data_IF_818138490808
#
_entry.id   IF_818138490808
#
_cell.length_a   1.000
_cell.length_b   1.000
_cell.length_c   1.000
_cell.angle_alpha   90.00
_cell.angle_beta   90.00
_cell.angle_gamma   90.00
#
_symmetry.space_group_name_H-M   'P 1'
#
loop_
_entity.id
_entity.type
_entity.pdbx_description
1 polymer ?
#
# COMPACT_ATOMS: atom_id res chain seq x y z
N UNK A 1 28.19 -20.75 58.53
CA UNK A 1 28.18 -19.48 57.73
C UNK A 1 27.97 -19.76 56.14
N UNK A 2 26.42 -19.56 55.32
CA UNK A 2 26.32 -19.14 53.98
C UNK A 2 25.22 -18.14 53.86
N UNK A 3 25.82 -17.04 54.14
CA UNK A 3 24.97 -15.78 53.81
C UNK A 3 24.30 -15.97 52.03
N UNK A 4 22.70 -16.52 52.11
CA UNK A 4 22.26 -16.14 50.59
C UNK A 4 22.21 -14.40 50.39
N UNK A 5 23.23 -14.03 49.66
CA UNK A 5 23.07 -12.76 49.07
C UNK A 5 21.61 -12.72 48.09
N UNK A 6 20.86 -12.11 48.86
CA UNK A 6 19.62 -11.82 48.04
C UNK A 6 20.07 -10.69 46.64
N UNK A 7 19.96 -11.44 45.37
CA UNK A 7 19.67 -10.96 44.44
C UNK A 7 18.70 -9.67 44.13
N UNK A 8 18.88 -8.62 44.78
CA UNK A 8 18.35 -7.42 44.47
C UNK A 8 17.92 -7.23 43.02
N UNK A 9 16.55 -7.25 42.45
CA UNK A 9 16.27 -7.22 41.35
C UNK A 9 16.76 -5.91 40.77
N UNK A 10 17.13 -5.67 39.61
CA UNK A 10 18.09 -5.03 38.81
C UNK A 10 16.37 -4.07 38.55
N UNK A 11 16.28 -2.63 38.63
CA UNK A 11 15.54 -1.77 38.38
C UNK A 11 14.77 -1.68 37.72
N UNK A 12 13.92 -2.44 36.34
CA UNK A 12 13.79 -2.42 35.06
C UNK A 12 13.00 -0.68 34.92
N UNK A 13 13.97 -0.16 33.75
CA UNK A 13 13.72 1.13 33.61
C UNK A 13 11.87 1.38 33.52
N UNK A 14 11.65 2.56 34.12
CA UNK A 14 10.08 3.09 33.82
C UNK A 14 9.69 3.54 32.37
N UNK A 15 8.42 2.99 32.13
CA UNK A 15 8.00 3.22 30.46
C UNK A 15 8.17 4.41 30.13
N UNK A 16 8.12 5.47 30.67
CA UNK A 16 8.77 6.63 30.32
C UNK A 16 10.09 6.91 30.11
N UNK A 17 11.36 6.14 30.80
CA UNK A 17 12.64 6.15 30.15
C UNK A 17 12.74 5.33 28.97
N UNK A 18 12.13 4.09 29.27
CA UNK A 18 12.23 2.98 27.65
C UNK A 18 11.75 3.80 26.47
N UNK A 19 10.64 4.62 26.73
CA UNK A 19 10.44 5.69 25.77
C UNK A 19 11.22 6.13 24.77
N UNK A 20 11.48 6.88 25.80
CA UNK A 20 12.96 8.31 25.57
C UNK A 20 13.94 7.45 25.04
N UNK A 21 14.46 6.22 25.20
CA UNK A 21 15.58 5.60 25.02
C UNK A 21 15.46 5.39 23.40
N UNK A 22 14.11 4.70 23.43
CA UNK A 22 13.39 4.56 21.88
C UNK A 22 13.38 5.44 21.07
N UNK A 23 13.14 6.58 21.46
CA UNK A 23 13.17 7.60 20.60
C UNK A 23 14.44 8.24 19.89
N UNK A 24 14.83 8.14 21.05
CA UNK A 24 16.49 8.87 20.53
C UNK A 24 17.14 7.94 20.02
N UNK A 25 16.91 6.66 20.12
CA UNK A 25 17.97 5.51 19.10
C UNK A 25 17.11 5.56 17.84
N UNK A 26 15.87 5.99 17.88
CA UNK A 26 15.38 6.11 16.34
C UNK A 26 15.94 7.22 15.74
N UNK A 27 15.87 8.47 16.45
CA UNK A 27 16.60 9.45 15.50
C UNK A 27 18.23 9.41 15.44
N UNK A 28 19.23 8.68 16.28
CA UNK A 28 20.52 8.58 15.97
C UNK A 28 20.58 7.39 14.52
N UNK A 29 19.66 6.28 14.52
CA UNK A 29 19.72 5.60 13.72
C UNK A 29 19.24 6.27 12.23
N UNK A 30 18.22 7.31 12.27
CA UNK A 30 18.12 8.03 11.24
C UNK A 30 19.30 8.82 10.92
N UNK A 31 19.53 9.68 11.98
CA UNK A 31 20.96 10.65 11.22
C UNK A 31 21.88 9.66 11.13
N UNK A 32 22.25 8.45 11.77
CA UNK A 32 23.31 7.32 10.61
C UNK A 32 22.66 7.22 9.52
N UNK A 33 21.87 6.90 9.14
CA UNK A 33 21.15 6.24 7.86
C UNK A 33 20.92 7.57 6.81
N UNK A 34 20.36 8.72 7.29
CA UNK A 34 20.35 9.67 5.43
C UNK A 34 21.33 10.09 5.02
N UNK A 35 22.80 10.03 5.20
CA UNK A 35 24.08 10.73 4.92
C UNK A 35 24.37 8.97 3.75
N UNK A 36 24.47 7.92 4.11
CA UNK A 36 24.63 7.07 2.95
C UNK A 36 23.54 6.28 2.31
N UNK A 37 22.99 6.39 2.64
CA UNK A 37 21.47 6.37 1.89
C UNK A 37 21.48 7.31 1.09
N UNK A 38 21.58 8.42 1.24
CA UNK A 38 21.40 9.86 0.06
C UNK A 38 22.57 9.99 -0.25
N UNK A 39 23.75 9.83 -0.32
CA UNK A 39 24.97 9.82 -0.87
C UNK A 39 24.79 8.42 -2.24
N UNK A 40 24.08 7.44 -1.55
CA UNK A 40 24.22 5.83 -2.50
C UNK A 40 23.03 6.44 -3.93
N UNK A 41 21.62 6.74 -2.87
CA UNK A 41 20.81 7.38 -4.72
C UNK A 41 21.22 8.50 -5.29
N UNK A 42 22.08 9.45 -4.49
CA UNK A 42 22.79 10.55 -5.66
C UNK A 42 23.47 9.66 -6.57
N UNK A 43 24.36 8.69 -5.88
CA UNK A 43 25.27 8.35 -6.90
C UNK A 43 25.08 7.24 -8.09
N UNK A 44 23.55 6.74 -8.16
CA UNK A 44 23.03 6.35 -8.91
C UNK A 44 22.10 6.85 -9.62
N UNK A 45 21.52 7.80 -9.46
CA UNK A 45 20.67 8.91 -10.06
C UNK A 45 21.66 10.06 -10.89
N UNK A 46 22.69 10.15 -10.45
CA UNK A 46 23.86 11.15 -11.12
C UNK A 46 24.99 10.34 -12.14
N UNK A 47 25.39 8.74 -12.02
CA UNK A 47 26.02 8.03 -12.21
C UNK A 47 25.54 8.00 -13.63
N UNK A 48 26.54 7.77 -15.07
CA UNK A 48 26.30 7.62 -16.12
C UNK A 48 26.50 5.91 -16.75
N UNK A 49 26.96 5.27 -15.84
CA UNK A 49 27.68 3.40 -15.79
C UNK A 49 26.19 3.17 -15.81
N UNK A 50 25.90 1.95 -16.86
CA UNK A 50 24.87 1.55 -16.96
C UNK A 50 24.74 -0.10 -17.19
N UNK A 51 24.89 -0.94 -16.78
CA UNK A 51 24.44 -2.39 -16.45
C UNK A 51 24.32 -3.30 -17.33
N UNK A 52 24.50 -4.14 -17.52
CA UNK A 52 24.42 -5.32 -18.99
C UNK A 52 22.89 -5.44 -18.71
N UNK A 53 22.30 -5.84 -16.95
CA UNK A 53 20.87 -5.92 -16.95
C UNK A 53 19.71 -4.68 -16.86
N UNK A 54 20.50 -3.43 -17.07
CA UNK A 54 20.29 -2.35 -16.81
C UNK A 54 19.80 -2.23 -18.74
N UNK A 55 20.70 -2.33 -19.70
CA UNK A 55 20.25 -2.31 -20.73
C UNK A 55 19.69 -3.41 -21.21
N UNK A 56 19.63 -4.67 -20.67
CA UNK A 56 18.69 -5.41 -21.33
C UNK A 56 17.43 -5.11 -20.91
N UNK A 57 16.74 -4.60 -19.77
CA UNK A 57 15.58 -4.19 -19.27
C UNK A 57 14.71 -2.96 -19.83
N UNK A 58 16.22 -1.86 -20.36
CA UNK A 58 15.65 -0.83 -20.85
C UNK A 58 15.51 -1.01 -22.54
N UNK A 59 16.01 -2.01 -23.08
CA UNK A 59 15.67 -2.71 -24.23
C UNK A 59 14.64 -3.20 -24.27
N UNK A 60 13.97 -4.23 -23.55
CA UNK A 60 12.90 -4.78 -23.80
C UNK A 60 11.33 -4.20 -23.73
N UNK A 61 12.08 -2.62 -22.60
CA UNK A 61 11.06 -1.53 -22.61
C UNK A 61 10.92 -0.95 -23.79
N UNK A 62 12.03 -0.70 -24.88
CA UNK A 62 11.91 -0.53 -25.74
C UNK A 62 12.44 1.17 -25.87
N UNK A 63 12.78 1.95 -24.68
CA UNK A 63 13.67 2.63 -24.52
C UNK A 63 15.07 3.21 -24.93
N UNK A 64 15.09 4.44 -25.46
CA UNK A 64 16.67 4.61 -25.65
C UNK A 64 16.89 4.92 -24.60
N UNK A 65 18.17 4.40 -23.86
CA UNK A 65 18.70 5.09 -22.50
C UNK A 65 19.55 6.05 -22.53
N UNK A 66 20.10 6.65 -24.16
CA UNK A 66 20.60 7.90 -24.55
C UNK A 66 20.21 9.03 -24.84
N UNK A 67 18.82 9.44 -24.99
CA UNK A 67 17.65 10.34 -25.20
C UNK A 67 17.41 10.79 -24.17
N UNK A 68 17.77 11.90 -23.63
CA UNK A 68 16.89 13.02 -22.24
C UNK A 68 15.47 13.44 -22.75
N UNK A 69 14.56 13.38 -21.73
CA UNK A 69 13.52 13.89 -22.00
C UNK A 69 13.29 15.48 -21.34
N UNK A 70 12.10 15.50 -22.15
CA UNK A 70 11.42 17.25 -21.35
C UNK A 70 10.79 16.80 -20.61
N UNK A 71 10.38 17.95 -19.82
CA UNK A 71 9.87 17.42 -18.23
C UNK A 71 8.04 17.44 -18.63
N UNK A 72 7.29 17.54 -19.84
CA UNK A 72 6.33 17.63 -19.92
C UNK A 72 5.99 15.92 -20.50
N UNK A 73 7.38 15.28 -21.18
CA UNK A 73 7.68 13.74 -21.49
C UNK A 73 7.87 12.74 -20.18
N UNK A 74 8.22 13.26 -19.33
CA UNK A 74 8.39 12.86 -17.64
C UNK A 74 7.31 12.61 -17.35
N UNK A 75 6.27 13.49 -17.19
CA UNK A 75 5.49 13.99 -16.63
C UNK A 75 4.59 13.08 -17.41
N UNK A 76 4.16 13.11 -18.46
CA UNK A 76 3.36 11.64 -18.99
C UNK A 76 3.37 10.69 -19.03
N UNK A 77 5.12 9.98 -18.98
CA UNK A 77 5.30 8.70 -18.56
C UNK A 77 4.86 8.66 -17.27
N UNK A 78 4.71 9.06 -16.33
CA UNK A 78 4.33 8.78 -15.07
C UNK A 78 3.06 7.96 -14.85
N UNK A 79 1.96 8.97 -15.21
CA UNK A 79 0.69 8.41 -15.18
C UNK A 79 0.60 7.11 -16.19
N UNK A 80 1.22 7.23 -17.35
CA UNK A 80 1.07 6.00 -18.48
C UNK A 80 1.71 4.72 -17.84
N UNK A 81 2.69 4.86 -17.18
CA UNK A 81 3.38 3.87 -16.27
C UNK A 81 2.53 3.26 -15.37
N UNK A 82 1.84 4.03 -13.97
CA UNK A 82 0.69 3.79 -13.44
C UNK A 82 -0.43 3.38 -14.01
N UNK A 83 -0.86 3.56 -15.12
CA UNK A 83 -2.23 3.37 -16.25
C UNK A 83 -2.04 1.56 -16.13
N UNK A 84 -0.79 1.38 -16.80
CA UNK A 84 -0.28 0.05 -17.03
C UNK A 84 -0.44 -1.03 -15.95
N UNK A 85 0.34 -0.62 -14.88
CA UNK A 85 0.00 -1.27 -13.39
C UNK A 85 -1.27 -1.54 -13.15
N UNK A 86 -1.79 -0.28 -13.26
CA UNK A 86 -3.34 -0.86 -12.34
C UNK A 86 -3.62 -1.59 -13.09
N UNK A 87 -4.03 -1.57 -14.35
CA UNK A 87 -4.65 -2.32 -15.87
C UNK A 87 -4.23 -3.75 -15.28
N UNK A 88 -2.46 -4.30 -14.98
CA UNK A 88 -2.51 -5.45 -14.76
C UNK A 88 -2.48 -5.61 -13.22
N UNK A 89 -2.53 -5.37 -12.26
CA UNK A 89 -2.58 -5.28 -11.13
C UNK A 89 -4.15 -5.34 -11.18
N UNK A 90 -4.75 -5.13 -11.69
CA UNK A 90 -6.54 -5.57 -12.03
C UNK A 90 -6.91 -6.80 -12.50
N UNK A 91 -5.81 -7.21 -13.97
CA UNK A 91 -6.34 -8.37 -14.53
C UNK A 91 -5.66 -9.83 -13.48
N UNK A 92 -4.50 -9.07 -12.93
CA UNK A 92 -3.68 -10.75 -13.06
C UNK A 92 -4.50 -11.20 -11.44
N UNK A 93 -5.02 -10.72 -10.38
CA UNK A 93 -5.83 -11.55 -9.74
C UNK A 93 -6.94 -11.63 -9.89
N UNK A 94 -7.89 -11.06 -10.71
CA UNK A 94 -8.42 -11.69 -11.46
C UNK A 94 -8.74 -13.34 -11.95
N UNK A 95 -7.44 -13.10 -13.11
CA UNK A 95 -6.93 -14.59 -13.42
C UNK A 95 -6.34 -15.39 -12.83
N UNK A 96 -6.31 -14.94 -11.65
CA UNK A 96 -5.30 -16.32 -10.56
C UNK A 96 -5.93 -17.83 -10.39
N UNK A 97 -7.13 -17.72 -10.89
CA UNK A 97 -8.03 -19.76 -10.79
C UNK A 97 -6.35 -20.64 -12.00
N UNK A 98 -6.50 -19.28 -13.04
CA UNK A 98 -5.73 -19.99 -13.91
C UNK A 98 -4.23 -20.56 -13.95
N UNK A 99 -3.98 -19.86 -12.70
CA UNK A 99 -2.39 -20.01 -12.98
C UNK A 99 -1.98 -21.09 -12.12
N UNK A 100 -1.12 -21.74 -12.51
CA UNK A 100 -0.05 -23.04 -11.80
C UNK A 100 0.62 -22.80 -10.42
N UNK A 101 0.39 -21.47 -9.57
CA UNK A 101 0.82 -21.48 -8.54
C UNK A 101 -0.95 -20.70 -7.58
N UNK A 102 -2.02 -20.42 -8.39
CA UNK A 102 -3.12 -20.74 -7.29
C UNK A 102 -3.62 -21.53 -6.38
N UNK A 103 -3.37 -22.30 -6.22
CA UNK A 103 -3.18 -23.80 -4.99
C UNK A 103 -5.10 -23.62 -4.51
N UNK A 104 -6.32 -23.31 -5.46
CA UNK A 104 -7.01 -23.18 -5.29
C UNK A 104 -8.42 -22.16 -4.97
N UNK A 105 -7.05 -20.87 -4.90
CA UNK A 105 -7.94 -19.79 -4.75
C UNK A 105 -9.35 -19.31 -6.17
N UNK A 106 -9.89 -18.98 -5.61
CA UNK A 106 -10.64 -18.24 -6.80
C UNK A 106 -10.72 -16.69 -7.36
N UNK A 107 -10.95 -16.77 -8.32
CA UNK A 107 -10.86 -15.22 -8.81
C UNK A 107 -11.65 -14.17 -7.74
N UNK A 108 -10.66 -13.06 -7.39
CA UNK A 108 -10.87 -12.04 -6.85
C UNK A 108 -12.10 -11.13 -7.35
N UNK A 109 -13.24 -10.55 -6.87
CA UNK A 109 -14.20 -9.18 -7.05
C UNK A 109 -13.83 -8.58 -8.60
N UNK A 110 -14.32 -7.66 -8.37
CA UNK A 110 -14.43 -6.46 -9.60
C UNK A 110 -13.60 -5.35 -8.79
N UNK A 111 -14.38 -4.59 -7.73
CA UNK A 111 -14.41 -4.25 -6.94
C UNK A 111 -13.29 -3.99 -5.93
N UNK A 112 -12.97 -5.55 -5.21
CA UNK A 112 -12.05 -5.71 -4.35
C UNK A 112 -10.49 -5.56 -5.73
N UNK A 113 -10.33 -6.58 -6.56
CA UNK A 113 -8.89 -6.29 -7.61
C UNK A 113 -8.94 -4.92 -8.35
N UNK A 114 -9.93 -4.26 -8.30
CA UNK A 114 -9.57 -2.68 -9.01
C UNK A 114 -9.07 -2.02 -7.35
N UNK A 115 -9.78 -1.73 -5.90
CA UNK A 115 -9.11 -1.39 -5.03
C UNK A 115 -7.80 -1.40 -4.49
N UNK A 116 -7.64 -3.06 -4.73
CA UNK A 116 -5.93 -3.10 -4.43
C UNK A 116 -4.85 -2.94 -5.61
N UNK A 117 -4.98 -2.80 -6.83
CA UNK A 117 -4.59 -2.13 -8.01
C UNK A 117 -4.43 -0.82 -7.49
N UNK A 118 -5.32 -0.04 -7.70
CA UNK A 118 -5.50 1.65 -7.38
C UNK A 118 -4.06 1.10 -6.01
N UNK A 119 -4.55 0.74 -4.67
CA UNK A 119 -3.91 1.10 -3.46
C UNK A 119 -2.45 0.60 -3.63
N UNK A 120 -2.00 -0.25 -4.53
CA UNK A 120 -0.83 -1.00 -4.33
C UNK A 120 0.27 0.30 -5.67
N UNK A 121 -0.24 0.49 -6.49
CA UNK A 121 0.16 1.39 -7.66
C UNK A 121 0.49 2.38 -7.01
N UNK A 122 -0.67 2.84 -6.02
CA UNK A 122 -0.55 4.53 -5.73
C UNK A 122 0.38 4.56 -3.98
N UNK A 123 1.06 3.54 -3.84
CA UNK A 123 1.82 3.13 -2.72
C UNK A 123 0.89 2.95 -0.78
N UNK A 124 -0.17 2.95 -1.35
CA UNK A 124 -0.97 3.22 0.12
C UNK A 124 -0.86 1.77 0.60
N UNK A 125 -0.86 0.50 -0.14
CA UNK A 125 -1.20 -0.48 0.16
C UNK A 125 -2.09 -0.94 1.38
N UNK A 126 -3.55 -0.26 1.11
CA UNK A 126 -4.73 -0.43 1.80
C UNK A 126 -4.89 -2.02 1.18
N UNK A 127 -5.37 -2.57 2.14
CA UNK A 127 -5.85 -3.78 2.21
C UNK A 127 -7.30 -4.36 3.05
N UNK A 128 -8.46 -4.58 1.88
CA UNK A 128 -9.70 -4.30 2.64
C UNK A 128 -9.62 -6.21 2.40
N UNK A 129 -8.85 -7.06 2.27
CA UNK A 129 -9.05 -8.31 2.54
C UNK A 129 -8.10 -9.19 3.60
N UNK A 130 -8.47 -10.00 3.83
CA UNK A 130 -7.22 -11.66 4.30
C UNK A 130 -6.48 -11.75 3.66
N UNK A 131 -5.18 -11.76 3.65
CA UNK A 131 -3.89 -11.73 2.63
C UNK A 131 -4.40 -13.44 2.19
N UNK A 132 -4.28 -14.26 3.41
CA UNK A 132 -4.13 -16.11 3.53
C UNK A 132 -5.66 -16.61 2.83
N UNK A 133 -6.72 -15.93 2.91
CA UNK A 133 -7.74 -16.37 2.27
C UNK A 133 -8.25 -15.99 0.89
N UNK A 134 -7.71 -14.83 0.21
CA UNK A 134 -8.22 -14.00 -0.55
C UNK A 134 -6.76 -14.17 -1.71
N UNK A 135 -5.33 -14.44 -2.17
CA UNK A 135 -4.37 -14.26 -2.82
C UNK A 135 -3.81 -15.52 -2.65
N UNK A 136 -3.81 -16.11 -4.30
CA UNK A 136 -2.92 -17.00 -4.40
C UNK A 136 -1.80 -16.78 -4.18
N UNK A 137 -0.19 -17.45 -4.18
CA UNK A 137 0.87 -16.96 -3.99
C UNK A 137 1.84 -16.08 -5.13
N UNK A 138 1.31 -16.74 -6.14
CA UNK A 138 1.92 -15.94 -7.14
C UNK A 138 1.23 -14.14 -7.30
N UNK A 139 -0.04 -13.91 -7.34
CA UNK A 139 0.12 -12.83 -7.01
C UNK A 139 0.40 -12.04 -6.07
N UNK A 140 0.65 -12.59 -4.83
CA UNK A 140 1.24 -12.11 -3.90
C UNK A 140 2.97 -11.58 -4.24
N UNK A 141 3.89 -12.48 -4.81
CA UNK A 141 4.86 -12.38 -4.98
C UNK A 141 5.28 -11.36 -6.41
N UNK A 142 4.91 -12.31 -7.46
CA UNK A 142 4.88 -11.61 -8.52
C UNK A 142 3.90 -10.44 -9.03
N UNK A 143 3.01 -10.14 -8.34
CA UNK A 143 1.92 -9.08 -8.29
C UNK A 143 2.42 -7.37 -7.56
N UNK A 144 1.90 -8.41 -6.44
CA UNK A 144 1.77 -7.12 -4.98
C UNK A 144 3.46 -6.85 -4.63
N UNK A 145 3.93 -7.91 -4.48
CA UNK A 145 5.45 -7.57 -4.04
C UNK A 145 5.98 -6.64 -5.39
N UNK A 146 6.38 -7.09 -6.58
CA UNK A 146 6.61 -6.44 -7.71
C UNK A 146 6.29 -5.08 -7.99
N UNK A 147 4.69 -4.83 -7.27
CA UNK A 147 4.25 -3.69 -7.16
C UNK A 147 4.86 -2.15 -6.15
N UNK A 148 4.91 -2.78 -4.93
CA UNK A 148 5.52 -2.28 -3.87
C UNK A 148 6.90 -1.71 -4.44
N UNK A 149 8.07 -1.98 -5.14
CA UNK A 149 8.96 -1.73 -5.47
C UNK A 149 8.45 -0.81 -6.73
N UNK A 150 8.18 -0.96 -7.65
CA UNK A 150 7.90 -0.33 -8.18
C UNK A 150 6.88 0.91 -8.13
N UNK A 151 6.04 1.09 -7.17
CA UNK A 151 5.47 2.46 -7.29
C UNK A 151 6.56 3.03 -5.93
N UNK A 152 6.78 2.43 -4.88
CA UNK A 152 8.00 3.11 -4.34
C UNK A 152 9.10 3.86 -5.17
N UNK A 153 9.43 2.81 -6.31
CA UNK A 153 10.73 3.72 -7.24
C UNK A 153 10.09 4.63 -8.15
N UNK A 154 8.86 4.59 -8.63
CA UNK A 154 8.14 5.69 -8.96
C UNK A 154 8.28 7.58 -8.26
N UNK A 155 7.89 6.96 -6.82
CA UNK A 155 7.58 8.08 -6.07
C UNK A 155 9.35 8.87 -5.84
N UNK A 156 10.31 7.57 -5.62
CA UNK A 156 11.52 8.27 -5.47
C UNK A 156 11.98 9.05 -7.00
N UNK A 157 11.64 8.65 -8.39
CA UNK A 157 12.06 8.95 -9.28
C UNK A 157 11.65 10.33 -9.62
N UNK A 158 9.94 10.66 -9.05
CA UNK A 158 9.78 12.15 -8.69
C UNK A 158 10.29 13.10 -7.87
N UNK A 159 10.81 12.79 -7.05
CA UNK A 159 11.82 13.55 -6.20
C UNK A 159 13.00 13.55 -6.75
N UNK A 160 13.50 12.52 -7.52
CA UNK A 160 14.71 13.16 -8.12
C UNK A 160 14.75 13.77 -9.48
N UNK A 161 13.38 13.98 -10.31
CA UNK A 161 13.07 14.93 -11.20
C UNK A 161 12.89 16.41 -10.36
N UNK A 162 11.97 16.39 -9.55
CA UNK A 162 12.22 17.77 -8.89
C UNK A 162 13.56 18.30 -8.42
N UNK A 163 14.30 17.51 -7.67
CA UNK A 163 16.12 18.08 -7.52
C UNK A 163 16.18 18.33 -8.68
N UNK A 164 15.91 17.35 -9.72
CA UNK A 164 17.55 18.25 -10.92
C UNK A 164 16.52 18.80 -11.89
N UNK A 165 15.32 19.36 -11.64
CA UNK A 165 14.52 20.43 -12.16
C UNK A 165 15.18 21.62 -10.75
N UNK A 166 15.36 21.94 -9.76
CA UNK A 166 15.69 22.68 -9.14
C UNK A 166 17.37 23.37 -9.49
N UNK A 167 18.06 22.32 -9.60
CA UNK A 167 19.41 21.87 -9.88
C UNK A 167 20.32 22.62 -10.75
N UNK A 168 19.54 22.24 -12.40
CA UNK A 168 19.62 21.98 -13.31
C UNK A 168 19.58 23.70 -13.88
N UNK A 169 19.85 24.63 -14.94
CA UNK A 169 19.87 25.79 -15.13
C UNK A 169 19.45 26.06 -16.99
N UNK A 170 18.13 25.96 -17.37
CA UNK A 170 18.32 26.78 -19.10
C UNK A 170 18.42 25.50 -19.53
N UNK A 171 18.75 23.89 -19.82
CA UNK A 171 18.01 22.78 -20.19
C UNK A 171 17.07 22.41 -20.62
N UNK A 172 16.20 22.94 -20.36
CA UNK A 172 14.74 21.60 -20.39
C UNK A 172 14.18 20.61 -20.36
N UNK A 173 15.75 20.02 -20.37
CA UNK A 173 15.49 18.38 -20.02
C UNK A 173 16.17 17.50 -18.61
N UNK A 174 15.15 16.52 -18.19
CA UNK A 174 14.90 16.43 -16.69
C UNK A 174 15.47 15.07 -16.62
N UNK A 175 16.31 14.20 -17.89
CA UNK A 175 16.57 12.58 -17.94
C UNK A 175 15.58 11.85 -18.34
N UNK A 176 15.37 10.43 -18.32
CA UNK A 176 14.19 9.81 -18.66
C UNK A 176 13.66 9.00 -17.52
N UNK A 177 12.68 9.14 -17.50
CA UNK A 177 11.79 8.24 -16.42
C UNK A 177 12.27 6.66 -16.48
N UNK A 178 12.13 5.84 -17.44
CA UNK A 178 12.16 4.70 -17.61
C UNK A 178 13.55 4.31 -16.75
N UNK A 179 14.77 4.95 -17.38
CA UNK A 179 16.10 5.08 -16.52
C UNK A 179 16.29 5.21 -15.26
N UNK A 180 15.60 5.99 -15.03
CA UNK A 180 15.25 6.85 -13.54
C UNK A 180 14.20 5.68 -12.97
N UNK A 181 13.88 4.83 -13.27
CA UNK A 181 12.79 4.04 -12.59
C UNK A 181 13.47 2.33 -12.76
N UNK A 182 14.35 1.92 -13.65
CA UNK A 182 14.63 0.73 -13.61
C UNK A 182 16.10 0.80 -12.80
N UNK A 183 16.91 2.01 -12.51
CA UNK A 183 18.22 2.19 -12.04
C UNK A 183 18.00 2.14 -10.01
N UNK A 184 16.39 3.07 -9.80
CA UNK A 184 16.22 3.63 -8.58
C UNK A 184 15.47 1.55 -7.87
N UNK A 185 15.12 1.05 -8.77
CA UNK A 185 14.62 -0.55 -8.29
C UNK A 185 15.71 -1.67 -8.48
N UNK A 186 16.78 -1.23 -9.81
CA UNK A 186 17.87 -2.70 -9.32
C UNK A 186 18.71 -2.11 -8.34
N UNK A 187 19.67 -0.84 -8.32
CA UNK A 187 20.35 -0.35 -7.26
C UNK A 187 20.05 0.03 -6.50
N UNK A 188 19.19 0.73 -6.11
CA UNK A 188 18.64 1.19 -4.70
C UNK A 188 17.84 0.22 -3.79
N UNK A 189 16.15 -0.17 -4.25
CA UNK A 189 15.85 -0.66 -3.60
C UNK A 189 15.63 -2.45 -3.63
N UNK A 190 16.14 -3.40 -4.40
CA UNK A 190 16.96 -4.39 -4.60
C UNK A 190 17.20 -4.73 -3.74
N UNK A 191 18.92 -4.15 -3.40
CA UNK A 191 19.85 -4.50 -2.72
C UNK A 191 19.71 -4.47 -1.11
N UNK A 192 18.81 -3.18 -0.67
CA UNK A 192 18.29 -2.88 0.21
C UNK A 192 17.11 -4.48 0.49
N UNK A 193 16.55 -4.83 0.00
CA UNK A 193 15.51 -5.45 0.28
C UNK A 193 16.00 -7.18 0.48
N UNK A 194 16.97 -7.48 -0.35
CA UNK A 194 17.75 -8.74 -0.19
C UNK A 194 18.39 -8.49 0.94
N UNK A 195 19.29 -7.65 1.29
CA UNK A 195 19.87 -7.40 3.07
C UNK A 195 18.40 -7.36 4.01
N UNK A 196 17.81 -6.44 4.12
CA UNK A 196 16.25 -6.76 4.86
C UNK A 196 15.75 -7.87 5.20
N UNK A 197 15.28 -8.97 3.98
CA UNK A 197 14.89 -10.32 3.54
C UNK A 197 16.02 -10.80 4.69
N UNK A 198 16.96 -11.13 4.59
CA UNK A 198 18.11 -11.82 5.07
C UNK A 198 17.98 -11.62 6.48
N UNK A 199 18.32 -10.33 7.25
CA UNK A 199 17.92 -10.09 8.53
C UNK A 199 16.52 -10.69 8.97
N UNK A 200 15.42 -10.11 8.28
CA UNK A 200 13.94 -11.16 8.79
C UNK A 200 14.52 -12.23 8.30
N UNK A 201 14.66 -13.25 7.94
CA UNK A 201 14.88 -14.44 8.05
C UNK A 201 15.91 -15.08 8.79
N UNK A 202 17.17 -14.83 9.29
CA UNK A 202 17.50 -14.47 10.57
C UNK A 202 16.59 -14.26 12.17
N UNK A 203 15.74 -13.40 11.80
CA UNK A 203 14.90 -12.91 13.00
C UNK A 203 13.76 -14.22 12.90
N UNK A 204 14.10 -15.20 12.38
CA UNK A 204 12.49 -16.27 12.21
C UNK A 204 11.81 -16.26 11.23
N UNK A 205 11.51 -15.11 10.35
CA UNK A 205 10.50 -15.18 9.06
C UNK A 205 10.37 -16.07 8.32
N UNK A 206 9.46 -16.88 7.85
CA UNK A 206 9.36 -17.82 7.28
C UNK A 206 8.78 -17.59 6.11
N UNK A 207 10.14 -18.32 5.05
CA UNK A 207 10.27 -17.57 3.35
C UNK A 207 10.15 -19.62 3.05
N UNK A 208 9.24 -19.53 2.74
CA UNK A 208 8.76 -21.12 1.67
C UNK A 208 7.84 -20.99 0.87
N UNK A 209 7.57 -21.82 0.15
CA UNK A 209 6.58 -22.27 -0.78
C UNK A 209 5.34 -23.37 -0.42
N UNK A 210 5.83 -23.67 0.87
CA UNK A 210 4.81 -24.86 1.58
C UNK A 210 3.44 -24.64 1.84
N UNK A 211 2.45 -25.27 1.37
CA UNK A 211 1.48 -25.38 1.50
C UNK A 211 0.84 -25.40 3.02
N UNK A 212 0.96 -25.11 4.09
CA UNK A 212 1.10 -24.98 5.02
C UNK A 212 1.20 -26.13 6.04
N UNK A 213 1.65 -26.47 7.91
CA UNK A 213 1.71 -27.46 8.41
C UNK A 213 0.69 -27.44 9.13
N UNK A 214 0.44 -28.88 9.16
CA UNK A 214 -0.83 -28.78 9.97
C UNK A 214 0.00 -29.79 11.65
N UNK A 215 -0.92 -28.70 12.97
CA UNK A 215 -0.38 -29.14 13.97
C UNK A 215 -0.38 -29.38 15.09
N UNK A 216 -0.62 -30.98 15.39
CA UNK A 216 -1.49 -30.50 16.67
C UNK A 216 -1.22 -30.27 18.03
N UNK A 217 -1.91 -29.33 18.34
CA UNK A 217 -1.67 -28.53 19.63
C UNK A 217 -1.18 -29.21 20.83
N UNK A 218 -0.41 -29.22 22.33
CA UNK A 218 -0.79 -29.83 23.60
C UNK A 218 -2.15 -30.00 24.01
N UNK A 219 -2.91 -29.21 23.49
CA UNK A 219 -3.97 -29.76 23.92
C UNK A 219 -5.08 -30.55 22.93
N UNK A 220 -4.32 -31.13 21.80
CA UNK A 220 -5.54 -32.32 21.44
C UNK A 220 -6.06 -31.70 19.91
N UNK A 221 -5.94 -30.35 20.49
CA UNK A 221 -7.12 -29.30 19.12
C UNK A 221 -5.55 -29.44 17.56
N UNK A 222 -6.19 -29.53 16.47
CA UNK A 222 -5.52 -29.14 15.33
C UNK A 222 -5.07 -27.38 14.92
N UNK A 223 -4.00 -27.24 14.86
CA UNK A 223 -3.42 -25.66 14.12
C UNK A 223 -3.26 -26.20 12.53
N UNK A 224 -3.82 -25.42 11.68
CA UNK A 224 -3.18 -25.37 10.52
C UNK A 224 -1.72 -24.03 10.59
N UNK A 225 -0.87 -24.15 10.69
CA UNK A 225 0.10 -22.94 10.91
C UNK A 225 0.68 -22.90 9.49
N UNK A 226 -0.10 -21.56 8.75
CA UNK A 226 -0.12 -21.04 7.42
C UNK A 226 1.70 -21.41 6.72
N UNK A 227 2.19 -21.61 6.31
CA UNK A 227 3.52 -21.81 5.49
C UNK A 227 3.91 -20.68 4.72
N UNK A 228 4.91 -21.19 3.53
CA UNK A 228 5.15 -19.70 2.89
C UNK A 228 4.51 -18.44 2.43
N UNK A 229 3.79 -17.66 1.26
CA UNK A 229 2.77 -17.29 0.75
C UNK A 229 2.06 -18.18 0.93
N UNK A 230 0.40 -18.32 1.40
CA UNK A 230 -0.79 -18.64 2.14
C UNK A 230 -1.65 -19.78 1.24
N UNK A 231 -2.03 -20.90 2.35
CA UNK A 231 -2.90 -22.00 1.44
C UNK A 231 -4.09 -21.72 1.99
N UNK A 232 -5.13 -21.67 0.98
CA UNK A 232 -6.81 -21.40 0.73
C UNK A 232 -7.44 -22.45 1.60
N UNK A 233 -8.00 -22.03 2.68
CA UNK A 233 -8.83 -22.70 3.63
C UNK A 233 -10.09 -23.07 2.65
N UNK A 234 -10.12 -24.16 2.06
CA UNK A 234 -11.00 -25.09 1.44
C UNK A 234 -11.62 -25.88 2.44
N UNK A 235 -10.98 -26.59 2.93
CA UNK A 235 -11.54 -27.93 4.28
C UNK A 235 -11.96 -27.89 5.18
N UNK A 236 -12.97 -26.70 5.95
CA UNK A 236 -13.56 -26.51 6.87
C UNK A 236 -15.58 -26.57 6.19
N UNK A 237 -15.74 -26.55 5.05
CA UNK A 237 -16.99 -27.18 5.10
C UNK A 237 -17.52 -28.54 4.25
N UNK A 238 -16.66 -29.33 4.61
CA UNK A 238 -17.43 -30.74 4.44
C UNK A 238 -17.92 -30.85 5.87
N UNK A 239 -18.82 -31.19 5.64
CA UNK A 239 -19.85 -31.77 6.92
C UNK A 239 -19.19 -33.01 7.43
N UNK A 240 -18.82 -32.74 9.00
CA UNK A 240 -18.25 -33.72 9.68
C UNK A 240 -19.20 -34.47 9.73
N UNK A 241 -19.14 -36.05 9.34
CA UNK A 241 -20.60 -37.07 10.42
C UNK A 241 -20.52 -36.60 11.35
N UNK A 242 -21.20 -36.19 12.49
CA UNK A 242 -21.94 -35.95 13.36
C UNK A 242 -21.78 -37.39 14.04
N UNK A 243 -21.02 -38.34 14.66
CA UNK A 243 -20.79 -39.48 15.57
C UNK A 243 -21.60 -39.15 16.57
N UNK A 244 -22.96 -39.52 16.68
CA UNK A 244 -23.93 -39.63 17.74
C UNK A 244 -25.31 -39.79 17.44
N UNK A 245 -25.78 -41.05 17.31
CA UNK A 245 -26.98 -41.53 17.04
C UNK A 245 -27.22 -42.02 18.46
N UNK A 246 -28.20 -40.82 19.08
CA UNK A 246 -29.55 -40.94 20.31
C UNK A 246 -30.15 -40.66 19.81
N UNK A 247 -31.25 -42.02 19.82
CA UNK A 247 -32.29 -42.41 19.64
C UNK A 247 -33.27 -41.47 20.72
N UNK A 248 -34.09 -40.98 19.80
CA UNK A 248 -36.03 -40.91 20.47
C UNK A 248 -36.69 -40.51 19.42
N UNK A 249 -38.27 -40.40 19.76
CA UNK A 249 -38.85 -41.37 18.68
C UNK A 249 -39.32 -39.79 17.78
N UNK A 250 -40.55 -40.14 16.82
CA UNK A 250 -41.34 -39.70 15.92
C UNK A 250 -42.73 -38.95 16.93
N UNK A 251 -42.56 -37.81 16.90
CA UNK A 251 -43.63 -37.14 16.71
C UNK A 251 -44.05 -35.97 15.70
N UNK A 252 -44.91 -36.03 14.73
CA UNK A 252 -45.68 -34.80 13.81
C UNK A 252 -46.26 -34.18 14.14
N UNK A 253 -45.48 -32.48 14.33
CA UNK A 253 -46.07 -31.58 13.93
C UNK A 253 -45.37 -29.87 13.52
N UNK A 254 -45.80 -29.51 12.71
CA UNK A 254 -44.82 -28.33 12.74
C UNK A 254 -45.50 -26.99 13.59
N UNK A 255 -44.72 -26.74 14.71
CA UNK A 255 -45.02 -25.07 15.43
C UNK A 255 -43.93 -24.58 14.71
N UNK A 256 -44.69 -23.22 14.25
CA UNK A 256 -44.73 -22.07 13.74
C UNK A 256 -44.35 -21.42 15.30
N UNK A 257 -42.70 -20.82 15.38
CA UNK A 257 -41.99 -20.25 16.21
C UNK A 257 -42.71 -18.80 16.21
N UNK A 258 -43.78 -18.47 16.92
CA UNK A 258 -44.36 -17.25 16.98
C UNK A 258 -43.49 -16.32 18.20
N UNK A 259 -42.52 -15.29 18.08
CA UNK A 259 -41.76 -14.39 18.06
C UNK A 259 -42.40 -13.21 18.51
N UNK A 260 -42.79 -13.57 19.76
CA UNK A 260 -43.56 -12.21 20.37
C UNK A 260 -42.70 -11.05 20.59
N UNK A 261 -42.99 -10.11 19.78
CA UNK A 261 -42.70 -8.92 19.76
C UNK A 261 -43.07 -7.79 20.80
N UNK A 262 -42.01 -7.46 21.77
CA UNK A 262 -42.63 -6.51 22.69
C UNK A 262 -43.32 -4.99 22.30
N UNK A 263 -44.43 -4.89 22.55
CA UNK A 263 -45.02 -3.42 22.48
C UNK A 263 -44.57 -2.20 22.12
N UNK A 264 -43.50 -1.88 22.52
CA UNK A 264 -43.30 -0.07 22.45
C UNK A 264 -42.39 0.34 21.83
N UNK A 265 -42.29 0.51 20.59
CA UNK A 265 -41.78 0.93 19.80
C UNK A 265 -42.61 1.73 18.63
N UNK A 266 -42.96 2.88 18.95
CA UNK A 266 -44.14 3.73 17.85
C UNK A 266 -42.93 4.14 16.64
N UNK A 267 -43.05 3.53 15.49
CA UNK A 267 -42.19 4.10 14.22
C UNK A 267 -43.58 5.00 13.63
N UNK A 268 -42.96 6.64 13.87
CA UNK A 268 -43.90 7.37 13.10
C UNK A 268 -43.45 7.83 12.02
N UNK A 269 -43.87 7.17 10.44
CA UNK A 269 -43.53 7.64 9.05
C UNK A 269 -44.53 9.17 8.86
N UNK A 270 -43.48 10.08 8.62
CA UNK A 270 -43.75 11.31 8.39
C UNK A 270 -43.27 12.16 6.85
N UNK A 271 -43.36 11.07 5.96
CA UNK A 271 -43.28 11.97 4.51
C UNK A 271 -44.64 12.89 4.44
N UNK A 272 -44.58 14.11 4.39
CA UNK A 272 -45.18 14.94 3.79
C UNK A 272 -44.85 16.52 3.88
N UNK A 273 -44.29 16.49 2.22
CA UNK A 273 -43.73 18.37 2.13
C UNK A 273 -45.38 19.01 2.25
N UNK A 274 -45.25 20.30 2.23
CA UNK A 274 -46.02 20.95 1.66
C UNK A 274 -45.01 22.30 1.29
N UNK A 275 -45.91 22.31 0.28
CA UNK A 275 -45.02 23.93 -0.18
C UNK A 275 -45.59 25.63 0.21
N UNK A 276 -44.88 26.54 -0.04
CA UNK A 276 -45.00 27.46 -0.06
C UNK A 276 -45.40 29.14 0.76
N UNK A 277 -45.26 29.87 1.62
CA UNK A 277 -45.69 31.57 1.54
C UNK A 277 -44.86 32.17 2.06
N UNK A 278 -44.97 33.35 1.01
CA UNK A 278 -44.20 35.08 1.08
C UNK A 278 -44.59 35.77 2.12
N UNK A 279 -43.44 36.33 2.53
CA UNK A 279 -44.05 37.90 3.33
C UNK A 279 -42.43 38.19 3.35
N UNK A 280 -41.42 39.30 2.69
CA UNK A 280 -41.96 40.48 2.87
C UNK A 280 -41.62 41.58 3.93
N UNK A 281 -40.82 42.44 3.62
CA UNK A 281 -40.30 43.80 4.53
C UNK A 281 -39.80 44.02 5.87
N UNK A 282 -38.59 44.39 6.20
CA UNK A 282 -38.39 46.00 5.62
C UNK A 282 -36.77 46.10 6.19
N UNK A 283 -35.85 47.09 5.88
CA UNK A 283 -35.26 48.22 6.12
C UNK A 283 -33.92 48.14 7.60
N UNK A 284 -33.04 48.78 7.19
CA UNK A 284 -32.32 49.64 7.58
C UNK A 284 -31.17 49.93 6.81
N UNK A 285 -30.64 51.38 6.51
CA UNK A 285 -30.02 51.71 5.23
C UNK A 285 -28.40 52.19 6.33
N UNK A 286 -27.28 52.25 5.58
CA UNK A 286 -26.30 53.01 4.93
C UNK A 286 -25.62 53.88 5.84
N UNK A 287 -24.46 54.78 5.70
CA UNK A 287 -23.46 55.02 4.53
C UNK A 287 -21.89 54.48 4.07
N UNK A 288 -21.75 54.71 3.29
CA UNK A 288 -20.33 55.16 2.59
C UNK A 288 -18.94 55.87 3.03
N UNK A 289 -17.82 54.90 2.23
CA UNK A 289 -17.33 56.06 1.87
C UNK A 289 -15.78 55.35 0.93
N UNK A 290 -16.31 55.61 -0.12
CA UNK A 290 -14.72 56.08 -1.09
C UNK A 290 -13.55 55.47 -1.19
N UNK A 291 -13.21 54.87 -2.06
CA UNK A 291 -12.29 55.01 -3.30
C UNK A 291 -10.82 55.45 -3.60
N UNK A 292 -10.19 54.81 -4.08
CA UNK A 292 -9.58 55.37 -5.57
C UNK A 292 -8.58 53.79 -5.81
N UNK A 293 -8.69 53.83 -7.36
CA UNK A 293 -8.04 52.40 -8.12
C UNK A 293 -7.00 53.12 -8.59
N UNK A 294 -5.70 52.33 -8.74
CA UNK A 294 -5.23 52.45 -10.14
C UNK A 294 -4.46 51.43 -10.64
N UNK A 295 -4.87 51.39 -11.88
CA UNK A 295 -4.19 50.14 -12.70
C UNK A 295 -2.95 50.80 -13.34
N UNK A 296 -2.03 50.15 -13.29
CA UNK A 296 -0.78 50.35 -14.29
C UNK A 296 -0.21 48.93 -15.21
N UNK A 297 -0.53 49.04 -16.59
CA UNK A 297 0.07 48.08 -17.30
C UNK A 297 1.10 48.98 -17.50
N UNK A 298 2.76 47.99 -17.97
CA UNK A 298 3.39 48.68 -18.39
C UNK A 298 4.34 47.85 -19.84
N UNK A 299 3.84 48.28 -21.24
CA UNK A 299 4.72 47.69 -22.52
C UNK A 299 5.85 48.31 -22.79
N UNK A 300 6.86 48.14 -23.26
CA UNK A 300 8.24 47.96 -23.66
C UNK A 300 7.79 49.52 -24.33
N UNK A 301 9.14 50.14 -24.49
CA UNK A 301 10.02 50.73 -25.54
C UNK A 301 10.78 50.57 -26.35
N UNK A 302 10.55 50.99 -28.13
CA UNK A 302 11.43 50.89 -29.21
C UNK A 302 12.35 52.21 -29.34
N UNK A 303 13.52 52.52 -29.34
CA UNK A 303 13.73 53.44 -29.74
C UNK A 303 15.07 53.63 -30.60
N UNK A 304 15.26 53.92 -32.00
CA UNK A 304 16.51 53.66 -32.82
C UNK A 304 17.73 54.64 -32.66
N UNK A 305 19.02 53.89 -32.50
CA UNK A 305 19.53 54.78 -33.78
C UNK A 305 20.41 53.54 -34.24
#
# INVERSE_FOLDING_TARGET
MTTATVMTPMATPGTTTAGVVFVLSLVVALVAAYRPVGDQIYRVVAGTRQSRVERGVVRLVGVNPAAEQSWGVYARSLPAFSAVSVLFLHAFPRWQDHLWLSLGFGPVGPHGAWNTAVSFVTNTNWQWYPGESTMGHLVQMAGLAVQNFLSAAVGIAVAVALVRGFARSRTGELGDFWVDLVRITLRVLLPVAVLGALVLMLGGVVQNLSVGTDVTTLTGGGQTVTGGPEWPRRSQAAPRPSASAATAPTTTRPSVLLLRLDPRITITDDTRLPRARKASQATKSVPLARSVGVQRTWSAPVSRT
#
